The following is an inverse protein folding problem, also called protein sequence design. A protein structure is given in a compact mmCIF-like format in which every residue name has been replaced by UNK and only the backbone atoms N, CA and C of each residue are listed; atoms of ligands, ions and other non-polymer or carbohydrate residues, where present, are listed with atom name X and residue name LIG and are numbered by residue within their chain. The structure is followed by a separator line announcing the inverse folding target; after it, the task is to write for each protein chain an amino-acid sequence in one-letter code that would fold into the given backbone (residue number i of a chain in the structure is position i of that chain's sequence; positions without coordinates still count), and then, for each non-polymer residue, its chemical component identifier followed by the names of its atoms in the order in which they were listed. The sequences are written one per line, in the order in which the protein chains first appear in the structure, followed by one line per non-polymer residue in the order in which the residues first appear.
data_IF_734492658321
#
_entry.id   IF_734492658321
#
_cell.length_a   1.000
_cell.length_b   1.000
_cell.length_c   1.000
_cell.angle_alpha   90.00
_cell.angle_beta   90.00
_cell.angle_gamma   90.00
#
_symmetry.space_group_name_H-M   'P 1'
#
loop_
_entity.id
_entity.type
_entity.pdbx_description
1 polymer ?
#
# COMPACT_ATOMS: atom_id res chain seq x y z
N UNK A 1 -40.75 -26.09 35.54
CA UNK A 1 -39.74 -26.74 34.93
C UNK A 1 -39.34 -25.43 33.64
N UNK A 2 -38.97 -24.45 33.61
CA UNK A 2 -38.73 -23.67 32.41
C UNK A 2 -37.66 -23.29 32.04
N UNK A 3 -36.67 -23.99 31.06
CA UNK A 3 -35.82 -23.86 30.99
C UNK A 3 -34.90 -23.04 30.32
N UNK A 4 -34.30 -22.15 30.45
CA UNK A 4 -33.59 -20.64 30.06
C UNK A 4 -32.80 -21.38 28.89
N UNK A 5 -32.63 -20.80 27.84
CA UNK A 5 -32.17 -20.65 26.66
C UNK A 5 -30.20 -20.20 27.13
N UNK A 6 -29.77 -20.99 26.85
CA UNK A 6 -28.19 -20.40 26.90
C UNK A 6 -28.08 -19.35 26.29
N UNK A 7 -27.66 -18.40 26.23
CA UNK A 7 -26.82 -17.40 25.45
C UNK A 7 -26.12 -17.66 24.55
N UNK A 8 -25.87 -17.48 23.22
CA UNK A 8 -25.02 -18.06 22.28
C UNK A 8 -23.68 -17.37 22.31
N UNK A 9 -22.53 -17.69 22.11
CA UNK A 9 -21.43 -17.18 22.31
C UNK A 9 -21.23 -16.59 20.89
N UNK A 10 -21.46 -15.00 20.88
CA UNK A 10 -20.99 -14.12 20.03
C UNK A 10 -19.52 -14.54 19.50
N UNK A 11 -19.16 -14.69 18.54
CA UNK A 11 -17.64 -14.75 18.13
C UNK A 11 -17.63 -13.71 17.34
N UNK A 12 -16.57 -12.65 18.75
CA UNK A 12 -15.85 -11.49 17.74
C UNK A 12 -14.96 -11.95 16.70
N UNK A 13 -15.40 -11.64 15.62
CA UNK A 13 -14.69 -12.07 14.58
C UNK A 13 -13.35 -11.43 14.99
N UNK A 14 -11.83 -11.78 14.91
CA UNK A 14 -10.88 -10.93 15.27
C UNK A 14 -10.67 -9.80 14.17
N UNK A 15 -10.44 -8.79 14.48
CA UNK A 15 -10.76 -7.17 13.59
C UNK A 15 -9.37 -7.65 12.94
N UNK A 16 -8.53 -7.76 12.06
CA UNK A 16 -7.74 -8.26 11.26
C UNK A 16 -6.93 -7.12 11.25
N UNK A 17 -6.02 -6.73 12.07
CA UNK A 17 -5.51 -5.16 12.07
C UNK A 17 -5.50 -5.11 10.25
N UNK A 18 -6.08 -3.04 10.28
CA UNK A 18 -6.16 -2.94 8.84
C UNK A 18 -4.61 -3.04 8.34
N UNK A 19 -4.43 -3.89 7.24
CA UNK A 19 -2.93 -3.83 6.79
C UNK A 19 -2.57 -2.63 5.96
N UNK A 20 -1.28 -1.93 7.28
CA UNK A 20 -1.12 -0.78 6.50
C UNK A 20 -0.17 -0.60 5.02
N UNK A 21 -0.89 0.24 4.11
CA UNK A 21 -0.82 0.09 3.03
C UNK A 21 0.87 0.65 2.74
N UNK A 22 1.17 -0.18 1.90
CA UNK A 22 2.92 -0.26 1.70
C UNK A 22 3.76 1.41 1.47
N UNK A 23 2.96 1.98 0.77
CA UNK A 23 3.26 3.67 0.10
C UNK A 23 3.14 4.30 1.69
N UNK A 24 2.26 3.86 1.81
CA UNK A 24 1.71 4.97 3.33
C UNK A 24 2.85 4.44 4.57
N UNK A 25 3.03 3.14 4.95
CA UNK A 25 3.94 2.59 5.59
C UNK A 25 5.12 3.73 5.46
N UNK A 26 5.61 3.32 4.35
CA UNK A 26 6.95 3.67 3.97
C UNK A 26 7.25 5.27 4.56
N UNK A 27 6.30 6.13 3.92
CA UNK A 27 6.31 7.53 4.56
C UNK A 27 5.95 8.02 5.79
N UNK A 28 5.06 7.17 6.57
CA UNK A 28 5.57 7.12 8.04
C UNK A 28 6.36 6.41 8.88
N UNK A 29 7.41 5.33 8.32
CA UNK A 29 8.58 5.06 8.75
C UNK A 29 9.92 6.41 8.84
N UNK A 30 9.85 7.12 7.68
CA UNK A 30 11.11 7.88 7.25
C UNK A 30 10.69 9.48 8.10
N UNK A 31 9.41 9.57 7.66
CA UNK A 31 8.97 11.10 8.24
C UNK A 31 7.74 11.73 9.68
N UNK A 32 7.71 10.14 10.26
CA UNK A 32 6.94 10.22 11.01
C UNK A 32 5.85 10.87 10.92
N UNK A 33 5.02 10.62 10.08
CA UNK A 33 3.45 11.41 9.51
C UNK A 33 2.90 10.71 8.37
N UNK A 34 1.58 10.90 8.40
CA UNK A 34 0.90 10.64 7.08
C UNK A 34 1.42 11.29 5.69
N UNK A 35 0.91 10.56 4.55
CA UNK A 35 1.57 11.57 3.21
C UNK A 35 0.40 12.35 3.27
N UNK A 36 -0.58 12.75 3.73
CA UNK A 36 -1.61 13.41 2.61
C UNK A 36 -1.61 14.98 4.14
N UNK A 37 -1.71 14.48 5.49
CA UNK A 37 -0.65 15.26 5.82
C UNK A 37 -0.08 16.11 5.55
N UNK A 38 1.59 15.84 4.97
CA UNK A 38 2.22 16.67 4.49
C UNK A 38 2.04 17.67 3.84
N UNK A 39 1.23 17.80 2.82
CA UNK A 39 0.76 18.78 1.93
C UNK A 39 0.82 20.77 3.20
N UNK A 40 -0.35 20.13 4.46
CA UNK A 40 -0.68 21.06 4.85
C UNK A 40 0.09 21.87 5.74
N UNK A 41 1.71 21.08 5.73
CA UNK A 41 2.30 21.81 6.62
C UNK A 41 3.19 22.86 6.30
N UNK A 42 2.99 23.10 4.59
CA UNK A 42 4.21 24.01 3.34
C UNK A 42 2.85 24.74 2.93
N UNK A 43 2.97 26.27 2.38
CA UNK A 43 2.59 26.84 1.98
C UNK A 43 2.54 26.56 0.30
N UNK A 44 1.39 26.59 -0.57
CA UNK A 44 1.27 26.04 -1.41
C UNK A 44 2.57 26.55 -2.49
N UNK A 45 3.17 27.45 -2.20
CA UNK A 45 4.15 28.23 -3.51
C UNK A 45 5.30 27.12 -3.02
N UNK A 46 5.61 26.50 -2.29
CA UNK A 46 6.51 26.66 -1.73
C UNK A 46 6.95 25.26 -2.73
N UNK A 47 8.42 25.32 -2.82
CA UNK A 47 9.22 23.94 -3.28
C UNK A 47 8.69 22.76 -2.13
N UNK A 48 8.68 23.01 -1.19
CA UNK A 48 8.54 21.76 -0.22
C UNK A 48 6.94 21.28 -0.71
N UNK A 49 5.77 22.21 -0.72
CA UNK A 49 4.70 21.62 -0.92
C UNK A 49 4.49 21.29 -2.30
N UNK A 50 5.70 21.46 -2.86
CA UNK A 50 5.15 20.58 -4.57
C UNK A 50 6.06 19.48 -4.14
N UNK A 51 6.79 19.03 -3.62
CA UNK A 51 7.93 17.85 -3.21
C UNK A 51 6.90 16.78 -2.30
N UNK A 52 6.09 17.75 -1.16
CA UNK A 52 5.30 16.84 -0.62
C UNK A 52 3.26 16.26 -1.09
N UNK A 53 3.64 16.96 -2.40
CA UNK A 53 2.58 16.29 -3.36
C UNK A 53 2.65 15.22 -4.01
N UNK A 54 4.12 15.51 -4.62
CA UNK A 54 5.24 14.06 -5.11
C UNK A 54 5.10 13.13 -4.54
N UNK A 55 5.41 13.36 -3.14
CA UNK A 55 5.41 12.40 -1.92
C UNK A 55 4.03 11.24 -1.78
N UNK A 56 3.24 12.19 -1.37
CA UNK A 56 1.66 12.03 -1.53
C UNK A 56 1.12 10.83 -2.37
N UNK A 57 1.35 11.91 -3.93
CA UNK A 57 0.94 10.93 -5.23
C UNK A 57 1.53 9.87 -5.39
N UNK A 58 2.57 9.95 -5.13
CA UNK A 58 3.59 8.11 -5.48
C UNK A 58 3.02 7.07 -4.24
N UNK A 59 3.12 7.53 -2.83
CA UNK A 59 2.78 7.22 -1.84
C UNK A 59 1.04 6.12 -2.31
N UNK A 60 0.37 7.06 -2.52
CA UNK A 60 -1.10 6.41 -2.97
C UNK A 60 -1.15 5.64 -4.10
N UNK A 61 -0.20 5.66 -5.19
CA UNK A 61 -0.16 5.04 -6.60
C UNK A 61 0.15 3.58 -6.08
N UNK A 62 1.27 3.72 -4.70
CA UNK A 62 2.05 2.38 -4.57
C UNK A 62 1.13 1.57 -4.13
N UNK A 63 0.20 1.94 -2.76
CA UNK A 63 -0.63 1.49 -2.03
C UNK A 63 -2.15 1.02 -2.91
N UNK A 64 -2.54 1.64 -3.98
CA UNK A 64 -3.24 0.87 -5.07
C UNK A 64 -2.57 0.23 -5.47
N UNK A 65 -1.48 -0.10 -6.19
CA UNK A 65 -0.85 -1.11 -7.09
C UNK A 65 -0.56 -1.92 -6.02
N UNK A 66 -0.14 -2.21 -4.66
CA UNK A 66 -0.10 -2.92 -3.59
C UNK A 66 -1.70 -3.67 -3.12
N UNK A 67 -2.77 -3.09 -2.89
CA UNK A 67 -4.05 -3.51 -2.81
C UNK A 67 -4.36 -4.18 -4.19
N UNK A 68 -4.21 -3.79 -4.93
CA UNK A 68 -4.54 -4.57 -6.46
C UNK A 68 -3.75 -5.95 -6.92
N UNK A 69 -2.62 -6.22 -6.77
CA UNK A 69 -1.84 -6.93 -6.95
C UNK A 69 -2.04 -7.98 -5.94
N UNK A 70 -2.24 -7.62 -4.12
CA UNK A 70 -2.57 -8.78 -3.63
C UNK A 70 -4.21 -8.84 -3.66
N UNK A 71 -5.01 -8.07 -4.18
CA UNK A 71 -6.36 -9.09 -4.51
C UNK A 71 -6.32 -10.30 -5.92
N UNK A 72 -5.59 -9.69 -7.01
CA UNK A 72 -5.45 -10.67 -8.10
C UNK A 72 -4.29 -11.81 -7.35
N UNK A 73 -3.74 -11.69 -6.76
CA UNK A 73 -3.13 -12.94 -5.80
C UNK A 73 -3.63 -14.17 -5.18
N UNK A 74 -4.75 -13.08 -4.18
CA UNK A 74 -5.75 -14.07 -3.16
C UNK A 74 -6.60 -14.56 -4.22
N UNK A 75 -7.09 -14.48 -5.23
CA UNK A 75 -7.96 -14.85 -6.28
C UNK A 75 -7.27 -16.10 -7.11
N UNK A 76 -6.33 -15.52 -7.72
CA UNK A 76 -5.77 -16.52 -7.91
C UNK A 76 -5.41 -17.68 -7.41
N UNK A 77 -5.10 -17.83 -5.74
CA UNK A 77 -5.28 -19.12 -4.90
C UNK A 77 -5.92 -19.59 -4.54
N UNK A 78 -7.41 -18.59 -4.57
CA UNK A 78 -8.51 -19.60 -4.41
C UNK A 78 -9.21 -19.95 -5.60
N UNK A 79 -8.67 -19.73 -6.75
CA UNK A 79 -8.90 -20.27 -8.12
C UNK A 79 -8.04 -21.47 -7.72
N UNK A 80 -6.72 -21.77 -7.88
CA UNK A 80 -5.63 -22.99 -7.62
C UNK A 80 -6.50 -23.89 -6.76
N UNK A 81 -6.78 -23.23 -5.15
CA UNK A 81 -7.28 -24.22 -4.06
C UNK A 81 -8.34 -24.68 -4.60
N UNK A 82 -9.82 -24.27 -5.74
CA UNK A 82 -10.68 -24.61 -6.21
C UNK A 82 -10.42 -26.26 -7.58
N UNK A 83 -9.53 -25.67 -8.10
CA UNK A 83 -8.95 -26.54 -9.05
C UNK A 83 -8.46 -27.65 -8.53
N UNK A 84 -7.82 -28.00 -7.47
CA UNK A 84 -7.32 -29.05 -7.03
C UNK A 84 -8.39 -29.72 -5.92
N UNK A 85 -8.71 -29.32 -5.88
CA UNK A 85 -10.31 -29.85 -4.86
C UNK A 85 -11.26 -30.69 -5.86
N UNK A 86 -11.25 -30.60 -6.86
CA UNK A 86 -12.05 -30.61 -8.01
C UNK A 86 -11.42 -32.39 -8.91
N UNK A 87 -11.59 -33.65 -8.44
CA UNK A 87 -11.09 -34.76 -8.71
C UNK A 87 -11.65 -34.60 -10.76
N UNK A 88 -12.68 -33.88 -10.79
CA UNK A 88 -13.09 -34.65 -12.59
C UNK A 88 -12.69 -33.16 -13.79
N UNK A 89 -12.21 -32.13 -13.15
CA UNK A 89 -11.60 -30.90 -13.16
C UNK A 89 -10.55 -30.95 -14.53
N UNK A 90 -10.03 -31.95 -14.41
CA UNK A 90 -8.83 -32.54 -15.65
C UNK A 90 -9.41 -32.23 -17.34
N UNK A 91 -10.96 -32.45 -17.13
CA UNK A 91 -11.41 -32.74 -18.15
C UNK A 91 -12.37 -30.59 -18.82
N UNK A 92 -11.64 -30.21 -17.76
CA UNK A 92 -11.91 -29.00 -18.10
C UNK A 92 -11.02 -28.08 -17.85
N UNK A 93 -9.73 -28.60 -17.62
CA UNK A 93 -8.34 -28.16 -17.28
C UNK A 93 -8.17 -26.65 -18.53
N UNK A 94 -8.33 -27.42 -19.23
CA UNK A 94 -8.23 -25.81 -20.34
C UNK A 94 -8.59 -24.70 -19.81
N UNK A 95 -10.24 -24.92 -19.25
CA UNK A 95 -10.24 -23.31 -19.09
C UNK A 95 -9.88 -22.61 -17.18
N UNK A 96 -9.88 -23.81 -16.85
CA UNK A 96 -9.59 -23.47 -15.31
C UNK A 96 -7.32 -22.99 -15.30
N UNK A 97 -6.79 -23.77 -16.15
CA UNK A 97 -5.76 -23.47 -16.32
C UNK A 97 -5.42 -21.87 -17.41
N UNK A 98 -6.29 -22.07 -18.37
CA UNK A 98 -5.93 -20.58 -19.11
C UNK A 98 -6.65 -19.42 -18.22
N UNK A 99 -7.37 -19.08 -17.48
CA UNK A 99 -7.74 -18.35 -16.29
C UNK A 99 -6.87 -18.03 -15.29
N UNK A 100 -6.11 -19.20 -14.80
CA UNK A 100 -4.31 -18.57 -13.78
C UNK A 100 -3.96 -18.24 -14.56
N UNK A 101 -3.30 -18.73 -15.83
CA UNK A 101 -2.62 -17.83 -16.51
C UNK A 101 -2.97 -16.72 -17.45
N UNK A 102 -4.36 -16.63 -17.50
CA UNK A 102 -4.69 -15.04 -17.36
C UNK A 102 -4.56 -14.16 -16.14
N UNK A 103 -4.49 -14.90 -15.46
CA UNK A 103 -3.89 -13.91 -14.03
C UNK A 103 -2.62 -13.73 -13.87
N UNK A 104 -1.68 -14.39 -14.10
CA UNK A 104 0.02 -14.39 -13.72
C UNK A 104 0.72 -13.40 -14.34
N UNK A 105 -0.24 -12.51 -16.11
CA UNK A 105 0.82 -10.93 -16.34
C UNK A 105 0.13 -10.10 -15.76
N UNK A 106 -1.23 -9.70 -14.46
CA UNK A 106 -1.67 -8.84 -13.96
C UNK A 106 -0.28 -9.10 -12.63
N UNK A 107 -0.27 -10.05 -12.23
CA UNK A 107 0.27 -10.26 -11.07
C UNK A 107 1.60 -9.69 -11.21
N UNK A 108 2.82 -10.05 -12.00
CA UNK A 108 3.71 -9.75 -12.60
C UNK A 108 3.60 -8.20 -12.67
N UNK A 109 3.14 -7.64 -13.89
CA UNK A 109 2.83 -6.02 -14.24
C UNK A 109 2.79 -5.19 -12.82
N UNK A 110 1.84 -5.91 -11.79
CA UNK A 110 1.54 -5.25 -10.81
C UNK A 110 2.79 -5.27 -9.70
N UNK A 111 3.45 -6.44 -9.74
CA UNK A 111 5.18 -6.25 -8.71
C UNK A 111 5.88 -5.30 -9.74
N UNK A 112 6.01 -5.40 -11.12
CA UNK A 112 7.19 -4.83 -11.55
C UNK A 112 6.87 -3.28 -11.34
N UNK A 113 5.34 -2.77 -11.25
CA UNK A 113 5.12 -1.63 -10.87
C UNK A 113 5.35 -0.96 -9.38
N UNK A 114 4.70 -2.18 -8.37
CA UNK A 114 5.15 -1.74 -7.05
C UNK A 114 6.82 -1.91 -7.04
N UNK A 115 7.61 -2.22 -7.33
CA UNK A 115 8.92 -1.96 -7.46
C UNK A 115 9.70 -0.75 -8.18
N UNK A 116 8.89 -0.16 -9.20
CA UNK A 116 9.20 0.85 -10.05
C UNK A 116 8.93 2.13 -8.41
N UNK A 117 7.45 2.47 -8.58
CA UNK A 117 7.34 3.09 -7.64
C UNK A 117 7.51 3.45 -6.04
N UNK A 118 8.42 1.84 -5.62
CA UNK A 118 8.95 1.50 -4.16
C UNK A 118 10.20 2.77 -4.59
N UNK A 119 10.96 2.62 -5.72
CA UNK A 119 12.17 3.32 -6.17
C UNK A 119 11.81 4.71 -6.25
N UNK A 120 10.60 4.89 -6.85
CA UNK A 120 10.57 6.64 -7.15
C UNK A 120 9.85 7.14 -5.64
N UNK A 121 9.25 6.75 -5.02
CA UNK A 121 9.18 6.91 -3.59
C UNK A 121 10.43 7.60 -2.86
N UNK A 122 11.37 6.33 -2.71
CA UNK A 122 12.47 6.50 -1.97
C UNK A 122 13.48 8.23 -2.50
N UNK A 123 13.44 7.86 -3.62
CA UNK A 123 14.10 9.03 -4.72
C UNK A 123 13.60 10.98 -4.31
N UNK A 124 11.95 10.83 -4.25
CA UNK A 124 11.40 11.79 -3.76
C UNK A 124 11.26 11.92 -2.26
N UNK A 125 11.33 11.11 -1.58
CA UNK A 125 11.60 11.06 -0.06
C UNK A 125 12.91 12.05 0.37
N UNK A 126 13.96 10.96 -0.33
CA UNK A 126 15.29 12.16 0.38
C UNK A 126 15.50 12.97 -0.35
N UNK A 127 14.61 13.17 -1.40
CA UNK A 127 14.93 14.92 -1.81
C UNK A 127 14.25 15.92 -0.60
N UNK A 128 12.47 15.27 -0.61
CA UNK A 128 12.06 16.08 0.40
C UNK A 128 13.33 16.35 1.61
N UNK A 129 13.09 14.67 2.71
CA UNK A 129 14.50 15.00 3.20
C UNK A 129 15.85 16.09 3.57
N UNK A 130 15.99 16.01 2.58
CA UNK A 130 17.31 17.19 2.04
C UNK A 130 16.53 18.63 1.82
N UNK A 131 15.90 18.99 0.95
CA UNK A 131 15.32 20.73 1.35
C UNK A 131 14.85 20.85 2.57
N UNK A 132 14.14 19.84 3.26
CA UNK A 132 13.63 19.98 4.34
C UNK A 132 14.75 19.99 5.74
N UNK A 133 15.82 19.58 5.37
CA UNK A 133 17.10 19.92 6.28
C UNK A 133 17.76 21.25 6.10
N UNK A 134 18.07 21.98 4.17
CA UNK A 134 18.30 23.24 3.73
C UNK A 134 17.74 24.17 4.21
N UNK A 135 16.24 23.83 4.53
CA UNK A 135 15.26 24.85 5.09
C UNK A 135 15.67 25.21 7.28
N UNK A 136 15.79 24.17 7.48
CA UNK A 136 16.08 24.32 9.19
C UNK A 136 17.19 24.74 9.11
N UNK A 137 18.38 24.39 8.20
CA UNK A 137 20.25 24.90 8.26
C UNK A 137 20.20 26.30 8.42
N UNK A 138 19.44 27.14 7.72
CA UNK A 138 19.53 28.60 7.33
C UNK A 138 19.44 29.44 8.20
N UNK A 139 18.77 28.95 9.45
CA UNK A 139 18.49 29.94 10.72
C UNK A 139 19.72 30.02 11.54
N UNK A 140 20.80 31.23 10.83
CA UNK A 140 21.97 31.44 11.65
C UNK A 140 21.75 33.13 11.75
N UNK A 141 21.47 33.66 12.36
CA UNK A 141 21.29 35.00 12.58
C UNK A 141 22.57 35.33 12.13
N UNK A 142 22.01 36.99 11.38
CA UNK A 142 23.25 37.71 11.01
C UNK A 142 23.79 37.98 12.36
N UNK A 143 25.02 37.98 12.18
CA UNK A 143 25.92 38.76 13.38
C UNK A 143 25.64 40.73 12.93
N UNK A 144 24.72 41.09 13.09
CA UNK A 144 24.93 42.91 13.37
C UNK A 144 26.00 43.13 14.96
N UNK A 145 26.22 43.46 14.63
CA UNK A 145 27.48 43.88 15.95
C UNK A 145 29.13 43.21 15.40
#
# INVERSE_FOLDING_TARGET
MTGVPRPTPTVTEPTRPPRVRLGTRMVRDRLGADPHALLARHEADEVLAALAALVTSTATRLDFFDEDTARDVARAAADAARAAADPDAHLGLGDAWSFVASRAPRIEVGQARIGELTQSLNAVLATYTRALAATGAGGTPSPTG
#
